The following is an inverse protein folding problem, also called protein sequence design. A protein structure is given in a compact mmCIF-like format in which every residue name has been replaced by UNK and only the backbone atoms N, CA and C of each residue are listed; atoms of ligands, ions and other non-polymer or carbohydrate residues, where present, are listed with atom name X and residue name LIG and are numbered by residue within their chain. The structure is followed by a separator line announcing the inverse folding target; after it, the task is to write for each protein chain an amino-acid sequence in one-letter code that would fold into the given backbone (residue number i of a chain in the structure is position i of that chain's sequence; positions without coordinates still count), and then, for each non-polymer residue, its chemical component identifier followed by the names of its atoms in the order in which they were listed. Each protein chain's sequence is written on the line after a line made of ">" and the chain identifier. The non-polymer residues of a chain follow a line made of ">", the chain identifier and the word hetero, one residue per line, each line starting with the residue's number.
data_IF_446493573572
#
_entry.id   IF_446493573572
#
_cell.length_a   1.000
_cell.length_b   1.000
_cell.length_c   1.000
_cell.angle_alpha   90.00
_cell.angle_beta   90.00
_cell.angle_gamma   90.00
#
_symmetry.space_group_name_H-M   'P 1'
#
loop_
_entity.id
_entity.type
_entity.pdbx_description
1 polymer ?
#
# COMPACT_ATOMS: atom_id res chain seq x y z
N UNK A 1 9.80 19.35 27.04
CA UNK A 1 8.39 20.05 26.42
C UNK A 1 7.93 18.33 26.21
N UNK A 2 7.01 18.32 26.05
CA UNK A 2 6.03 17.00 25.62
C UNK A 2 6.44 16.59 24.43
N UNK A 3 7.18 16.12 23.57
CA UNK A 3 6.80 15.95 22.35
C UNK A 3 5.67 15.02 21.93
N UNK A 4 4.43 15.66 21.39
CA UNK A 4 3.74 14.55 20.46
C UNK A 4 4.05 13.56 19.49
N UNK A 5 3.69 12.17 19.59
CA UNK A 5 3.66 12.03 18.74
C UNK A 5 1.95 10.85 17.65
N UNK A 6 1.92 11.39 16.95
CA UNK A 6 0.22 10.65 16.66
C UNK A 6 0.27 9.37 16.30
N UNK A 7 1.22 8.87 16.56
CA UNK A 7 1.75 7.31 16.20
C UNK A 7 0.97 6.64 17.51
N UNK A 8 1.93 7.35 18.87
CA UNK A 8 1.42 7.12 19.71
C UNK A 8 0.17 7.19 20.34
N UNK A 9 0.02 8.22 19.83
CA UNK A 9 -1.62 8.60 19.87
C UNK A 9 -2.65 8.22 19.96
N UNK A 10 -2.48 7.40 18.44
CA UNK A 10 -3.18 6.27 17.84
C UNK A 10 -3.40 5.06 18.07
N UNK A 11 -2.16 4.70 18.67
CA UNK A 11 -2.27 3.36 19.29
C UNK A 11 -2.59 3.60 21.03
N UNK A 12 -2.65 4.48 21.44
CA UNK A 12 -3.00 4.50 22.95
C UNK A 12 -4.81 4.54 22.64
N UNK A 13 -5.23 5.34 21.31
CA UNK A 13 -6.35 5.45 21.72
C UNK A 13 -7.22 3.98 21.02
N UNK A 14 -6.43 2.83 20.46
CA UNK A 14 -7.18 1.42 19.90
C UNK A 14 -7.52 2.05 18.66
N UNK A 15 -7.09 2.56 17.97
CA UNK A 15 -7.67 2.92 16.22
C UNK A 15 -7.34 1.95 15.47
N UNK A 16 -8.95 1.46 15.00
CA UNK A 16 -8.87 0.33 13.88
C UNK A 16 -8.44 0.77 12.81
N UNK A 17 -7.14 0.43 12.38
CA UNK A 17 -6.45 1.11 11.30
C UNK A 17 -6.98 0.15 9.73
N UNK A 18 -8.29 -0.60 9.54
CA UNK A 18 -8.25 -1.14 8.32
C UNK A 18 -9.41 -0.39 7.64
N UNK A 19 -9.34 -0.13 6.33
CA UNK A 19 -9.60 0.84 5.34
C UNK A 19 -8.91 2.32 5.51
N UNK A 20 -8.03 2.46 5.62
CA UNK A 20 -6.84 3.42 5.57
C UNK A 20 -5.87 3.00 4.22
N UNK A 21 -5.95 2.39 3.60
CA UNK A 21 -5.00 2.14 2.28
C UNK A 21 -5.60 2.93 1.38
N UNK A 22 -4.23 3.66 0.47
CA UNK A 22 -4.79 4.00 -0.75
C UNK A 22 -5.58 3.43 -1.86
N UNK A 23 -6.19 3.94 -2.42
CA UNK A 23 -6.56 3.51 -3.86
C UNK A 23 -6.22 4.21 -4.97
N UNK A 24 -4.71 3.75 -6.07
CA UNK A 24 -4.25 3.91 -6.83
C UNK A 24 -3.97 3.16 -8.08
N UNK A 25 -4.16 3.53 -9.22
CA UNK A 25 -4.40 2.64 -10.66
C UNK A 25 -3.30 2.47 -11.04
N UNK A 26 -2.32 3.49 -10.48
CA UNK A 26 -0.32 3.29 -11.44
C UNK A 26 0.74 3.99 -9.98
N UNK A 27 1.40 3.17 -9.47
CA UNK A 27 2.87 3.63 -8.60
C UNK A 27 3.51 3.45 -9.23
N UNK A 28 4.67 5.01 -9.65
CA UNK A 28 5.81 5.32 -9.71
C UNK A 28 6.83 5.60 -8.86
N UNK A 29 7.51 4.72 -8.90
CA UNK A 29 8.31 4.49 -8.06
C UNK A 29 10.41 4.86 -8.62
N UNK A 30 10.28 6.21 -8.03
CA UNK A 30 11.82 6.88 -8.42
C UNK A 30 12.72 6.68 -7.25
N UNK A 31 14.01 5.85 -7.54
CA UNK A 31 14.88 6.23 -6.85
C UNK A 31 15.87 7.46 -7.15
N UNK A 32 15.73 7.93 -5.49
CA UNK A 32 16.00 9.19 -5.08
C UNK A 32 16.69 8.79 -3.62
N UNK A 33 18.30 9.22 -3.75
CA UNK A 33 18.90 8.97 -1.93
C UNK A 33 18.22 10.02 -1.57
N UNK A 34 18.27 9.63 -0.10
CA UNK A 34 17.69 10.62 1.10
C UNK A 34 19.19 11.60 1.26
N UNK A 35 19.02 12.92 2.11
CA UNK A 35 17.79 12.86 3.02
C UNK A 35 16.72 14.02 1.87
N UNK A 36 15.28 13.71 2.13
CA UNK A 36 14.39 14.38 1.91
C UNK A 36 13.87 15.89 2.25
N UNK A 37 13.45 16.33 1.77
CA UNK A 37 12.55 17.68 2.50
C UNK A 37 11.23 17.25 2.73
N UNK A 38 10.32 17.87 3.33
CA UNK A 38 8.78 17.22 3.73
C UNK A 38 8.22 17.12 2.43
N UNK A 39 8.39 17.63 1.54
CA UNK A 39 7.59 17.44 0.12
C UNK A 39 8.94 16.88 -0.83
N UNK A 40 8.12 15.07 -1.03
CA UNK A 40 9.97 14.75 -1.39
C UNK A 40 10.23 14.61 -2.82
N UNK A 41 9.21 15.50 -3.64
CA UNK A 41 9.76 15.55 -4.99
C UNK A 41 10.20 17.32 -4.80
N UNK A 42 10.16 17.86 -3.72
CA UNK A 42 11.10 18.80 -3.72
C UNK A 42 12.71 19.23 -3.39
N UNK A 43 12.92 17.56 -3.54
CA UNK A 43 14.26 17.47 -2.81
C UNK A 43 15.49 17.45 -4.04
N UNK A 44 16.63 18.04 -3.06
CA UNK A 44 17.81 18.37 -3.57
C UNK A 44 18.07 17.36 -5.04
N UNK A 45 18.23 16.43 -5.02
CA UNK A 45 18.25 15.35 -6.58
C UNK A 45 16.86 14.99 -7.52
N UNK A 46 15.99 15.89 -6.88
CA UNK A 46 14.85 15.59 -7.93
C UNK A 46 14.96 16.59 -9.13
N UNK A 47 14.94 16.20 -10.28
CA UNK A 47 15.42 17.07 -11.55
C UNK A 47 14.26 18.06 -11.99
N UNK A 48 14.23 19.10 -12.46
CA UNK A 48 13.05 20.04 -12.77
C UNK A 48 11.79 19.04 -13.97
N UNK A 49 12.69 19.15 -14.76
CA UNK A 49 11.58 18.10 -15.71
C UNK A 49 10.67 17.56 -15.21
N UNK A 50 11.19 16.23 -13.86
CA UNK A 50 10.39 15.42 -13.28
C UNK A 50 9.12 16.03 -12.36
N UNK A 51 9.15 17.29 -11.78
CA UNK A 51 8.42 18.00 -11.01
C UNK A 51 7.59 18.52 -11.87
N UNK A 52 7.95 18.91 -12.70
CA UNK A 52 6.79 19.49 -13.98
C UNK A 52 5.55 18.55 -14.31
N UNK A 53 6.39 17.22 -14.78
CA UNK A 53 5.42 15.91 -15.11
C UNK A 53 4.76 15.53 -14.15
N UNK A 54 5.10 15.52 -12.38
CA UNK A 54 4.14 15.08 -11.46
C UNK A 54 3.47 16.18 -11.10
N UNK A 55 3.48 17.35 -11.25
CA UNK A 55 2.45 18.83 -11.60
C UNK A 55 1.02 18.59 -12.58
N UNK A 56 1.83 18.22 -13.72
CA UNK A 56 0.92 18.14 -15.31
C UNK A 56 0.11 16.76 -14.85
N UNK A 57 0.28 15.21 -14.18
CA UNK A 57 -0.18 14.24 -13.79
C UNK A 57 -1.24 14.53 -12.43
N UNK A 58 -1.20 15.84 -11.70
CA UNK A 58 -1.65 16.26 -9.87
C UNK A 58 -2.78 16.76 -11.24
N UNK A 59 -2.55 17.57 -12.05
CA UNK A 59 -3.31 18.83 -12.88
C UNK A 59 -4.30 18.19 -13.52
N UNK A 60 -3.69 16.87 -14.01
CA UNK A 60 -5.14 16.09 -14.75
C UNK A 60 -5.94 15.11 -13.81
N UNK A 61 -5.59 15.14 -12.74
CA UNK A 61 -5.71 14.33 -11.64
C UNK A 61 -6.18 12.91 -11.88
N UNK A 62 -5.02 13.02 -12.56
CA UNK A 62 -4.56 11.19 -12.86
C UNK A 62 -4.33 10.23 -11.43
N UNK A 63 -5.00 8.89 -11.43
CA UNK A 63 -5.07 8.12 -10.39
C UNK A 63 -3.72 7.86 -10.50
N UNK A 64 -2.40 8.38 -10.40
CA UNK A 64 -0.99 8.10 -10.43
C UNK A 64 -0.06 8.61 -9.06
N UNK A 65 0.54 7.57 -8.30
CA UNK A 65 0.84 7.95 -6.99
C UNK A 65 2.90 7.85 -7.51
N UNK A 66 3.23 9.05 -7.75
CA UNK A 66 4.91 9.32 -7.67
C UNK A 66 5.11 8.69 -5.80
N UNK A 67 5.91 7.90 -5.67
CA UNK A 67 7.11 8.03 -4.53
C UNK A 67 8.65 8.10 -4.67
N UNK A 68 9.10 8.66 -3.96
CA UNK A 68 11.02 8.09 -3.87
C UNK A 68 11.38 7.23 -2.91
N UNK A 69 11.96 6.26 -3.34
CA UNK A 69 12.82 5.06 -2.98
C UNK A 69 14.34 5.03 -2.61
N UNK A 70 14.60 4.44 -1.80
CA UNK A 70 16.25 4.40 -1.67
C UNK A 70 16.65 3.54 -1.07
N UNK A 71 17.59 2.63 -0.82
CA UNK A 71 18.11 1.61 0.11
C UNK A 71 19.29 1.80 0.48
N UNK A 72 20.08 0.88 0.40
CA UNK A 72 21.64 1.21 1.27
C UNK A 72 22.58 1.34 -0.22
N UNK A 73 22.48 0.97 -1.50
CA UNK A 73 23.19 0.82 -2.28
C UNK A 73 22.12 2.16 -3.37
N UNK A 74 21.49 2.83 -2.75
CA UNK A 74 20.74 4.27 -3.83
C UNK A 74 22.33 4.92 -3.72
N UNK A 75 23.12 5.29 -2.71
CA UNK A 75 23.94 6.13 -3.16
C UNK A 75 25.61 6.01 -3.59
N UNK A 76 25.78 4.61 -3.87
CA UNK A 76 27.14 4.27 -4.49
C UNK A 76 26.70 3.66 -5.77
N UNK A 77 25.48 3.67 -6.77
CA UNK A 77 25.61 3.56 -7.68
C UNK A 77 25.27 5.05 -8.43
N UNK A 78 25.79 4.76 -10.04
CA UNK A 78 25.80 5.59 -10.78
C UNK A 78 24.69 5.62 -11.92
N UNK A 79 23.19 5.00 -11.24
CA UNK A 79 22.31 4.88 -11.71
C UNK A 79 20.82 4.85 -11.17
N UNK A 80 19.51 4.77 -11.92
CA UNK A 80 18.51 5.34 -11.41
C UNK A 80 17.70 3.84 -11.86
N UNK A 81 16.65 3.27 -10.39
CA UNK A 81 15.89 2.50 -10.76
C UNK A 81 14.68 3.07 -10.57
N UNK A 82 13.80 2.89 -11.51
CA UNK A 82 12.34 3.65 -11.55
C UNK A 82 11.42 1.95 -12.01
N UNK A 83 10.31 1.95 -10.69
CA UNK A 83 9.59 0.97 -10.94
C UNK A 83 8.14 1.43 -10.87
N UNK A 84 7.40 0.74 -12.12
CA UNK A 84 6.16 1.46 -12.71
C UNK A 84 5.26 0.07 -11.98
N UNK A 85 4.14 0.04 -11.41
CA UNK A 85 3.32 -0.95 -10.99
C UNK A 85 1.81 -0.38 -11.61
N UNK A 86 1.31 -0.98 -12.64
CA UNK A 86 0.17 -0.92 -13.09
C UNK A 86 -1.19 -1.86 -12.64
N UNK A 87 -2.07 -1.19 -12.05
CA UNK A 87 -3.39 -2.45 -11.79
C UNK A 87 -3.55 -2.94 -12.79
N UNK A 88 -3.63 -4.09 -12.54
CA UNK A 88 -4.37 -5.22 -13.80
C UNK A 88 -5.96 -4.97 -14.13
N UNK A 89 -6.83 -4.91 -14.65
CA UNK A 89 -8.32 -5.04 -15.01
C UNK A 89 -9.11 -6.57 -14.48
N UNK A 90 -9.89 -6.52 -14.26
CA UNK A 90 -11.00 -7.63 -13.93
C UNK A 90 -10.48 -8.03 -12.32
N UNK A 91 -10.59 -9.48 -12.37
CA UNK A 91 -10.14 -10.12 -11.03
C UNK A 91 -8.40 -10.01 -11.24
N UNK A 92 -7.89 -9.33 -10.05
CA UNK A 92 -6.49 -9.43 -10.10
C UNK A 92 -5.95 -9.97 -8.26
N UNK A 93 -5.02 -10.25 -8.36
CA UNK A 93 -3.55 -10.42 -7.30
C UNK A 93 -2.98 -9.29 -6.91
N UNK A 94 -2.96 -7.85 -7.96
CA UNK A 94 -2.30 -6.76 -7.85
C UNK A 94 -2.08 -5.95 -8.89
N UNK A 95 -0.69 -5.60 -8.78
CA UNK A 95 -0.10 -4.63 -10.16
C UNK A 95 1.05 -5.34 -10.49
N UNK A 96 0.94 -5.17 -11.80
CA UNK A 96 1.80 -5.98 -12.98
C UNK A 96 2.89 -4.94 -13.13
N UNK A 97 4.23 -5.06 -12.67
CA UNK A 97 4.97 -4.32 -12.32
C UNK A 97 6.25 -4.24 -13.29
N UNK A 98 6.83 -3.31 -13.86
CA UNK A 98 7.57 -3.26 -15.36
C UNK A 98 8.60 -2.36 -14.27
N UNK A 99 9.86 -2.80 -14.83
CA UNK A 99 11.47 -2.08 -14.02
C UNK A 99 12.58 -1.66 -14.81
N UNK A 100 12.94 -0.60 -15.20
CA UNK A 100 13.76 0.26 -15.51
C UNK A 100 15.38 0.76 -15.06
N UNK A 101 16.16 0.35 -15.52
CA UNK A 101 17.44 0.51 -14.95
C UNK A 101 17.92 2.07 -15.52
N UNK A 102 17.85 3.07 -15.29
CA UNK A 102 18.28 4.24 -16.46
C UNK A 102 19.56 4.75 -16.03
N UNK A 103 20.56 5.55 -16.64
CA UNK A 103 21.92 6.21 -16.30
C UNK A 103 22.08 6.92 -14.76
N UNK A 104 20.62 8.25 -15.00
CA UNK A 104 20.35 8.56 -13.87
C UNK A 104 19.04 8.90 -13.88
N UNK A 105 18.65 10.05 -12.71
CA UNK A 105 16.92 10.15 -12.55
C UNK A 105 16.57 11.66 -13.45
N UNK A 106 17.43 12.42 -14.30
CA UNK A 106 16.90 13.29 -15.60
C UNK A 106 16.50 12.70 -16.61
N UNK A 107 16.29 11.27 -17.03
CA UNK A 107 15.84 10.27 -17.85
C UNK A 107 14.37 10.25 -17.31
N UNK A 108 13.85 10.34 -16.06
CA UNK A 108 12.87 9.23 -15.32
C UNK A 108 11.77 10.11 -16.21
N UNK A 109 11.81 11.11 -15.68
CA UNK A 109 10.26 12.13 -17.01
C UNK A 109 10.22 11.44 -18.07
N UNK A 110 10.86 11.81 -19.02
CA UNK A 110 11.07 11.04 -20.68
C UNK A 110 10.34 9.45 -20.52
N UNK A 111 11.31 8.89 -19.59
CA UNK A 111 9.97 7.32 -19.37
C UNK A 111 9.03 7.54 -19.07
N UNK A 112 8.86 7.52 -18.01
CA UNK A 112 7.54 7.69 -18.10
C UNK A 112 6.69 8.78 -18.71
N UNK A 113 7.00 9.51 -19.49
CA UNK A 113 5.85 10.20 -20.78
C UNK A 113 5.48 9.32 -21.68
N UNK A 114 6.65 8.32 -22.62
CA UNK A 114 6.74 7.66 -23.38
C UNK A 114 5.24 6.59 -22.65
N UNK A 115 5.41 5.86 -21.38
CA UNK A 115 5.13 4.68 -20.89
C UNK A 115 3.54 5.14 -20.97
N UNK A 116 3.55 6.68 -20.45
CA UNK A 116 2.05 6.86 -20.20
C UNK A 116 0.78 6.99 -21.85
N UNK A 117 1.89 7.33 -22.54
CA UNK A 117 1.78 7.54 -24.49
C UNK A 117 1.22 5.71 -24.58
N UNK A 118 1.83 4.78 -23.73
CA UNK A 118 1.44 3.57 -24.49
C UNK A 118 2.65 2.96 -25.21
N UNK A 119 3.85 4.01 -25.53
CA UNK A 119 5.20 3.89 -26.32
C UNK A 119 5.90 3.02 -25.77
N UNK A 120 6.11 1.51 -26.12
CA UNK A 120 6.88 0.99 -25.45
C UNK A 120 8.47 0.96 -25.37
N UNK A 121 9.14 0.67 -24.08
CA UNK A 121 10.53 1.27 -24.14
C UNK A 121 11.82 -0.48 -23.92
N UNK A 122 12.83 -0.09 -24.90
CA UNK A 122 13.46 -1.38 -24.52
C UNK A 122 14.42 -1.04 -23.86
N UNK A 123 14.28 -0.48 -22.57
CA UNK A 123 14.89 -0.66 -21.32
C UNK A 123 14.30 -1.14 -20.11
N UNK A 124 13.11 -1.94 -20.36
CA UNK A 124 12.40 -2.47 -19.16
C UNK A 124 13.93 -3.91 -19.46
N UNK A 125 13.77 -4.46 -17.45
CA UNK A 125 15.03 -5.32 -17.36
C UNK A 125 13.56 -6.68 -16.57
N UNK A 126 14.79 -7.94 -17.40
CA UNK A 126 13.89 -8.92 -16.08
C UNK A 126 14.65 -8.72 -14.74
N UNK A 127 14.20 -8.97 -13.44
CA UNK A 127 14.54 -9.13 -12.37
C UNK A 127 14.34 -10.37 -11.67
N UNK A 128 14.87 -10.75 -10.82
CA UNK A 128 14.89 -12.15 -10.11
C UNK A 128 14.00 -11.51 -8.62
N UNK A 129 14.21 -10.16 -8.00
CA UNK A 129 13.19 -9.56 -7.40
C UNK A 129 11.97 -9.39 -7.68
N UNK A 130 10.90 -10.21 -7.40
CA UNK A 130 9.78 -10.12 -7.76
C UNK A 130 8.41 -9.58 -6.80
N UNK A 131 9.21 -9.47 -5.26
CA UNK A 131 8.77 -7.88 -4.38
C UNK A 131 9.31 -7.27 -3.97
N UNK A 132 8.41 -6.45 -3.71
CA UNK A 132 9.36 -4.79 -3.34
C UNK A 132 8.51 -4.25 -1.77
N UNK A 133 9.13 -4.57 -0.45
CA UNK A 133 8.50 -4.07 0.45
C UNK A 133 9.04 -2.75 0.57
N UNK A 134 7.88 -1.78 0.67
CA UNK A 134 8.21 -0.06 0.83
C UNK A 134 8.23 0.43 2.29
N UNK A 135 8.75 0.64 3.13
CA UNK A 135 9.19 1.23 4.40
C UNK A 135 8.71 2.53 4.37
N UNK A 136 8.32 3.28 5.53
CA UNK A 136 7.51 4.64 5.08
C UNK A 136 8.64 5.46 6.13
N UNK A 137 10.05 5.91 5.62
CA UNK A 137 10.85 6.70 6.53
C UNK A 137 11.17 7.88 6.32
N UNK A 138 10.34 8.51 5.86
CA UNK A 138 10.02 10.27 5.63
C UNK A 138 9.91 11.00 6.92
N UNK A 139 11.10 10.97 7.98
CA UNK A 139 10.85 12.01 8.89
C UNK A 139 10.79 13.40 8.62
N UNK A 140 11.05 14.31 7.55
CA UNK A 140 10.45 15.41 7.28
C UNK A 140 9.18 15.79 6.58
N UNK A 141 8.54 14.98 6.44
CA UNK A 141 7.20 14.80 6.51
C UNK A 141 6.15 14.56 7.51
N UNK A 142 7.02 13.79 8.70
CA UNK A 142 6.35 13.16 9.95
C UNK A 142 7.50 12.69 10.65
N UNK A 143 7.57 13.34 11.77
CA UNK A 143 8.67 12.53 12.60
C UNK A 143 8.34 11.08 13.37
N UNK A 144 6.71 10.49 13.29
CA UNK A 144 6.88 9.12 13.26
C UNK A 144 7.36 7.89 12.72
N UNK A 145 7.04 8.80 11.10
CA UNK A 145 8.13 8.03 9.92
C UNK A 145 9.14 7.97 10.41
N UNK A 146 10.30 8.98 11.01
CA UNK A 146 11.46 9.01 11.35
C UNK A 146 11.69 7.54 12.56
N UNK A 147 10.85 8.05 13.50
CA UNK A 147 10.86 7.41 14.83
C UNK A 147 10.71 6.11 14.79
N UNK A 148 9.85 5.17 14.21
CA UNK A 148 9.49 3.99 14.02
C UNK A 148 10.25 3.42 13.07
N UNK A 149 9.68 3.98 11.56
CA UNK A 149 10.12 3.56 9.99
C UNK A 149 11.75 3.12 9.98
N UNK A 150 12.59 4.26 10.71
CA UNK A 150 13.59 4.08 10.24
C UNK A 150 14.46 2.89 10.97
N UNK A 151 14.02 2.63 12.57
CA UNK A 151 14.58 1.07 13.21
C UNK A 151 14.00 0.27 12.35
N UNK A 152 12.51 0.26 11.93
CA UNK A 152 12.16 -1.15 11.25
C UNK A 152 12.64 -1.32 10.15
N UNK A 153 12.96 -0.54 9.06
CA UNK A 153 13.62 -0.69 8.37
C UNK A 153 14.48 -1.49 8.25
N UNK A 154 15.57 -1.19 9.36
CA UNK A 154 17.08 -1.98 9.33
C UNK A 154 16.83 -3.41 10.01
N UNK A 155 15.78 -3.67 11.12
CA UNK A 155 15.18 -4.97 11.37
C UNK A 155 14.25 -5.52 10.64
N UNK A 156 13.60 -5.33 9.08
CA UNK A 156 13.04 -5.76 8.24
C UNK A 156 14.32 -6.25 7.24
N UNK A 157 15.24 -5.61 6.89
CA UNK A 157 15.83 -6.14 6.25
C UNK A 157 17.04 -7.06 6.79
N UNK A 158 16.67 -7.33 7.85
CA UNK A 158 17.58 -8.19 8.92
C UNK A 158 16.83 -9.60 8.26
N UNK A 159 15.53 -9.34 9.12
CA UNK A 159 14.74 -10.64 8.48
C UNK A 159 14.39 -11.11 7.34
N UNK A 160 14.37 -10.16 6.10
CA UNK A 160 14.44 -10.44 4.80
C UNK A 160 15.50 -11.64 4.47
N UNK A 161 16.84 -11.16 5.03
CA UNK A 161 18.06 -11.56 4.91
C UNK A 161 17.96 -12.83 5.92
N UNK A 162 17.85 -12.64 6.93
CA UNK A 162 17.20 -14.27 7.72
C UNK A 162 16.64 -15.05 7.42
N UNK A 163 16.14 -14.95 7.07
CA UNK A 163 14.80 -15.88 5.63
C UNK A 163 15.05 -16.18 4.71
N UNK A 164 16.32 -15.98 3.91
CA UNK A 164 16.65 -16.07 2.51
C UNK A 164 15.75 -15.87 1.69
N UNK A 165 15.03 -15.00 1.95
CA UNK A 165 14.12 -14.21 1.04
C UNK A 165 14.54 -13.81 -0.30
N UNK A 166 15.51 -13.84 -1.50
CA UNK A 166 16.37 -13.42 -2.07
C UNK A 166 15.43 -12.74 -3.09
N UNK A 167 14.81 -13.13 -3.55
CA UNK A 167 13.07 -12.37 -4.67
C UNK A 167 12.31 -11.69 -3.65
N UNK A 168 12.91 -11.09 -2.52
CA UNK A 168 12.63 -9.80 -1.65
C UNK A 168 13.50 -8.79 -1.67
N UNK A 169 13.15 -7.42 -2.32
CA UNK A 169 13.80 -6.14 -2.03
C UNK A 169 13.15 -5.24 -1.39
N UNK A 170 14.17 -4.82 0.02
CA UNK A 170 13.64 -3.57 0.54
C UNK A 170 13.67 -2.40 -0.11
N UNK A 171 13.28 -1.63 0.30
CA UNK A 171 13.24 -0.18 0.28
C UNK A 171 12.64 1.34 1.23
N UNK A 172 13.22 2.28 1.38
CA UNK A 172 13.38 3.02 2.27
C UNK A 172 12.50 3.99 0.91
N UNK A 173 11.05 4.51 1.65
CA UNK A 173 10.35 4.84 0.96
C UNK A 173 9.86 6.50 1.42
N UNK A 174 9.29 7.44 0.56
CA UNK A 174 9.29 8.79 0.74
C UNK A 174 7.54 8.23 0.79
N UNK A 175 6.62 9.37 2.03
CA UNK A 175 5.72 9.34 2.57
C UNK A 175 4.48 8.81 1.50
N UNK A 176 3.81 7.93 2.03
CA UNK A 176 2.55 7.16 1.35
C UNK A 176 1.06 7.51 2.08
N UNK A 177 1.00 8.36 3.27
CA UNK A 177 0.07 7.96 4.33
C UNK A 177 0.14 6.90 5.31
N UNK A 178 -0.75 7.39 6.74
CA UNK A 178 -0.79 6.32 7.54
C UNK A 178 0.56 6.69 8.69
N UNK A 179 1.17 7.51 8.84
CA UNK A 179 2.06 7.74 9.55
C UNK A 179 1.62 7.75 11.07
N UNK A 180 0.55 8.20 11.23
CA UNK A 180 0.03 7.69 12.89
C UNK A 180 -0.19 5.97 13.17
N UNK A 181 -0.14 4.97 12.11
CA UNK A 181 0.29 3.77 11.86
C UNK A 181 1.89 3.55 11.70
N UNK A 182 2.38 3.94 12.33
CA UNK A 182 3.94 3.97 11.82
C UNK A 182 4.39 2.75 13.17
N UNK A 183 5.30 2.03 12.49
CA UNK A 183 5.97 1.87 11.25
C UNK A 183 4.97 1.60 10.24
N UNK A 184 5.26 1.84 8.91
CA UNK A 184 4.18 1.39 7.69
C UNK A 184 4.99 0.95 6.66
N UNK A 185 4.08 -0.07 5.96
CA UNK A 185 4.78 -0.58 4.65
C UNK A 185 3.83 -0.92 3.60
N UNK A 186 3.98 -0.45 2.52
CA UNK A 186 3.55 -1.41 1.50
C UNK A 186 4.26 -2.87 0.89
N UNK A 187 3.40 -3.83 0.72
CA UNK A 187 4.09 -5.03 0.06
C UNK A 187 3.60 -5.01 -1.77
N UNK A 188 4.63 -4.81 -2.37
CA UNK A 188 4.11 -4.61 -3.89
C UNK A 188 5.02 -5.99 -4.50
N UNK A 189 4.49 -6.57 -5.70
CA UNK A 189 3.34 -5.94 -6.49
C UNK A 189 1.85 -5.80 -6.51
N UNK A 190 1.73 -6.88 -5.33
CA UNK A 190 -0.03 -6.73 -4.15
C UNK A 190 -0.79 -5.44 -4.44
N UNK A 191 0.66 -4.54 -3.61
CA UNK A 191 -0.01 -3.27 -2.80
C UNK A 191 -0.68 -3.15 -1.72
N UNK A 192 -0.26 -4.31 -0.99
CA UNK A 192 -1.02 -4.25 0.29
C UNK A 192 -0.35 -3.39 1.13
N UNK A 193 -1.21 -2.89 2.23
CA UNK A 193 -0.69 -1.54 3.07
C UNK A 193 -1.14 -2.15 4.89
N UNK A 194 0.14 -2.16 5.35
CA UNK A 194 0.15 -2.45 6.66
C UNK A 194 0.82 -1.00 7.49
N UNK A 195 0.29 -1.75 8.76
CA UNK A 195 0.79 -0.19 10.21
C UNK A 195 0.88 -1.02 11.46
N UNK A 196 1.33 -0.46 12.02
CA UNK A 196 1.84 -0.70 13.44
C UNK A 196 2.62 -2.10 13.36
N UNK A 197 3.40 -2.57 12.28
CA UNK A 197 3.81 -3.77 12.53
C UNK A 197 5.35 -4.09 13.19
N UNK A 198 5.05 -5.14 13.87
CA UNK A 198 6.28 -5.20 14.54
C UNK A 198 7.47 -6.40 13.59
N UNK A 199 8.17 -7.15 14.63
CA UNK A 199 8.90 -8.49 13.91
C UNK A 199 8.32 -9.73 13.73
N UNK A 200 7.37 -10.07 14.44
CA UNK A 200 6.51 -11.41 14.16
C UNK A 200 5.61 -11.17 13.30
N UNK A 201 4.56 -9.67 13.32
CA UNK A 201 3.63 -9.76 12.25
C UNK A 201 4.38 -9.59 10.92
N UNK A 202 5.89 -8.92 10.89
CA UNK A 202 6.14 -8.98 9.70
C UNK A 202 6.63 -10.22 9.20
N UNK A 203 7.48 -11.08 9.90
CA UNK A 203 7.62 -12.34 9.38
C UNK A 203 6.55 -12.88 9.42
N UNK A 204 5.39 -12.80 9.46
CA UNK A 204 4.01 -13.67 9.31
C UNK A 204 3.73 -13.05 7.78
N UNK A 205 3.75 -11.95 7.62
CA UNK A 205 3.35 -11.19 6.01
C UNK A 205 4.47 -11.62 5.08
N UNK A 206 5.83 -11.72 5.09
CA UNK A 206 6.93 -12.41 4.69
C UNK A 206 6.45 -13.85 4.34
N UNK A 207 5.85 -14.86 5.09
CA UNK A 207 6.45 -16.16 5.52
C UNK A 207 4.17 -16.22 4.39
N UNK A 208 3.48 -15.40 4.49
CA UNK A 208 2.31 -15.87 4.53
C UNK A 208 1.95 -17.16 5.45
N UNK A 209 2.59 -17.22 6.47
CA UNK A 209 2.17 -18.02 7.82
C UNK A 209 1.83 -17.97 9.19
N UNK A 210 1.53 -18.78 9.93
CA UNK A 210 1.25 -18.34 11.62
C UNK A 210 -0.39 -17.85 11.80
N UNK A 211 -0.10 -16.99 12.80
CA UNK A 211 -1.57 -16.86 13.31
C UNK A 211 -2.42 -15.75 12.51
N UNK A 212 -3.30 -16.53 11.62
CA UNK A 212 -3.73 -15.22 11.04
C UNK A 212 -4.69 -13.53 11.55
N UNK A 213 -5.15 -14.14 12.58
CA UNK A 213 -5.49 -12.93 13.63
C UNK A 213 -4.75 -11.88 13.81
N UNK A 214 -3.12 -11.85 13.40
CA UNK A 214 -2.40 -10.76 13.51
C UNK A 214 -2.72 -9.83 12.53
N UNK A 215 -3.46 -10.35 11.49
CA UNK A 215 -3.80 -8.99 10.46
C UNK A 215 -4.85 -7.84 10.77
N UNK A 216 -5.39 -8.73 12.63
CA UNK A 216 -6.68 -7.65 12.49
C UNK A 216 -6.03 -6.02 13.19
N UNK A 217 -4.72 -6.49 13.57
CA UNK A 217 -4.13 -5.43 14.31
C UNK A 217 -3.39 -4.28 13.30
N UNK A 218 -2.66 -4.97 12.11
CA UNK A 218 -1.29 -4.52 11.53
C UNK A 218 -2.02 -4.43 9.80
N UNK A 219 -3.32 -4.69 9.08
CA UNK A 219 -3.98 -4.79 8.11
C UNK A 219 -4.41 -3.74 7.85
N UNK A 220 -4.07 -2.93 6.54
CA UNK A 220 -4.54 -1.30 6.89
C UNK A 220 -5.54 -1.52 5.34
N UNK A 221 -5.06 -2.28 4.64
CA UNK A 221 -6.26 -2.51 3.43
C UNK A 221 -5.13 -2.59 1.86
N UNK A 222 -6.20 -3.44 1.14
CA UNK A 222 -6.04 -3.71 -0.36
C UNK A 222 -5.82 -1.97 -1.52
N UNK A 223 -4.79 -1.64 -1.78
CA UNK A 223 -4.86 -0.85 -2.52
C UNK A 223 -5.29 -0.68 -3.96
N UNK A 224 -5.77 -1.96 -4.03
CA UNK A 224 -6.71 -2.27 -5.37
C UNK A 224 -8.43 -2.03 -5.32
N UNK A 225 -8.55 -2.27 -3.95
CA UNK A 225 -9.40 -2.12 -3.31
C UNK A 225 -10.10 -0.75 -2.97
N UNK A 226 -11.27 -0.07 -3.13
CA UNK A 226 -12.13 0.78 -2.18
C UNK A 226 -12.16 0.77 -0.76
N UNK A 227 -11.87 1.70 0.17
CA UNK A 227 -11.75 1.62 1.12
C UNK A 227 -12.68 0.85 2.05
N UNK A 228 -14.09 1.10 1.75
CA UNK A 228 -15.36 0.45 2.25
C UNK A 228 -14.40 -1.12 1.91
N UNK A 229 -14.31 -1.59 0.68
CA UNK A 229 -14.10 -2.86 0.41
C UNK A 229 -12.51 -3.35 1.22
N UNK A 230 -11.68 -3.15 1.65
CA UNK A 230 -10.65 -2.97 2.39
C UNK A 230 -11.26 -3.76 3.67
N UNK A 231 -12.72 -3.27 4.17
CA UNK A 231 -13.06 -3.73 5.61
C UNK A 231 -13.65 -4.78 5.41
N UNK A 232 -14.19 -5.28 4.05
CA UNK A 232 -14.73 -6.21 3.78
C UNK A 232 -14.11 -7.65 3.69
N UNK A 233 -12.85 -7.25 2.81
CA UNK A 233 -11.71 -7.73 2.72
C UNK A 233 -11.17 -8.57 3.61
N UNK A 234 -10.68 -7.70 4.81
CA UNK A 234 -10.28 -8.22 6.09
C UNK A 234 -11.07 -9.16 6.78
N UNK A 235 -12.34 -9.55 6.79
CA UNK A 235 -13.79 -10.31 7.27
C UNK A 235 -12.87 -11.38 6.68
N UNK A 236 -13.21 -11.51 5.00
CA UNK A 236 -12.71 -13.06 4.06
C UNK A 236 -11.55 -13.10 4.23
N UNK A 237 -10.40 -12.56 4.69
CA UNK A 237 -8.77 -13.18 4.86
C UNK A 237 -9.16 -13.97 6.49
N UNK A 238 -9.56 -12.81 7.51
CA UNK A 238 -9.54 -13.78 8.81
C UNK A 238 -10.58 -15.14 8.65
N UNK A 239 -11.69 -15.18 7.59
CA UNK A 239 -12.34 -16.75 7.83
C UNK A 239 -11.08 -17.60 6.70
N UNK A 240 -10.69 -17.09 5.49
CA UNK A 240 -9.91 -17.89 4.74
C UNK A 240 -8.65 -17.95 5.05
N UNK A 241 -7.86 -17.36 5.94
CA UNK A 241 -6.36 -17.40 6.05
C UNK A 241 -5.63 -17.18 4.94
N UNK A 242 -3.98 -17.63 5.27
CA UNK A 242 -3.18 -17.40 4.35
C UNK A 242 -3.43 -17.26 3.30
N UNK A 243 -4.46 -18.48 2.86
CA UNK A 243 -4.64 -18.35 1.45
C UNK A 243 -5.25 -17.80 0.66
N UNK A 244 -5.99 -16.34 1.24
CA UNK A 244 -6.79 -15.61 0.49
C UNK A 244 -5.70 -14.90 -0.18
N UNK A 245 -4.08 -14.73 0.13
CA UNK A 245 -3.18 -14.13 -0.62
C UNK A 245 -2.81 -14.52 -1.85
N UNK A 246 -3.38 -15.44 -2.27
CA UNK A 246 -3.16 -16.34 -3.30
C UNK A 246 -4.61 -15.90 -4.66
N UNK A 247 -5.63 -15.30 -4.20
CA UNK A 247 -6.69 -15.51 -4.74
C UNK A 247 -6.88 -13.96 -5.87
N UNK A 248 -7.54 -14.25 -7.28
CA UNK A 248 -7.41 -12.80 -7.30
C UNK A 248 -8.91 -12.57 -7.25
N UNK A 249 -9.07 -10.82 -6.65
CA UNK A 249 -10.26 -10.07 -6.59
C UNK A 249 -10.64 -9.10 -7.64
N UNK A 250 -11.96 -8.66 -6.77
CA UNK A 250 -12.00 -7.52 -7.65
C UNK A 250 -13.40 -7.27 -7.18
N UNK A 251 -14.07 -5.82 -6.81
CA UNK A 251 -14.84 -4.92 -6.20
C UNK A 251 -15.16 -3.91 -6.58
N UNK A 252 -16.35 -3.92 -6.17
CA UNK A 252 -17.42 -2.36 -6.21
C UNK A 252 -18.05 -1.72 -4.65
N UNK A 253 -18.24 -0.32 -5.06
CA UNK A 253 -19.34 -0.44 -4.30
C UNK A 253 -20.59 -0.16 -4.87
N UNK A 254 -22.01 -0.93 -4.20
CA UNK A 254 -23.20 -1.01 -5.42
C UNK A 254 -23.68 0.30 -4.65
N UNK A 255 -24.09 0.67 -3.69
CA UNK A 255 -24.73 1.91 -3.35
C UNK A 255 -24.09 2.37 -2.16
N UNK A 256 -24.30 3.47 -1.90
CA UNK A 256 -23.78 4.20 -0.79
C UNK A 256 -25.20 5.54 -0.17
N UNK A 257 -25.47 5.53 1.12
CA UNK A 257 -26.31 6.23 1.51
C UNK A 257 -25.96 7.61 1.64
N UNK A 258 -26.66 9.03 1.06
CA UNK A 258 -26.40 10.37 1.54
C UNK A 258 -25.50 10.64 2.08
N UNK A 259 -26.16 9.74 4.03
CA UNK A 259 -25.78 10.38 5.08
C UNK A 259 -24.15 9.43 5.23
N UNK A 260 -23.81 8.82 4.16
CA UNK A 260 -22.90 8.04 4.77
C UNK A 260 -22.57 7.29 5.64
N UNK A 261 -24.28 6.69 6.13
CA UNK A 261 -24.14 5.49 7.20
C UNK A 261 -23.91 4.36 7.24
N UNK A 262 -24.35 3.97 5.20
CA UNK A 262 -24.40 2.70 4.82
C UNK A 262 -24.27 2.88 3.75
N UNK A 263 -23.04 1.55 3.63
CA UNK A 263 -22.27 1.19 2.33
C UNK A 263 -23.03 0.01 1.86
N UNK A 264 -23.31 -0.58 0.49
CA UNK A 264 -23.63 -1.72 0.27
C UNK A 264 -22.49 -2.31 -0.87
N UNK A 265 -21.82 -3.43 -0.77
CA UNK A 265 -20.82 -3.55 -1.30
C UNK A 265 -20.72 -4.94 -2.36
N UNK A 266 -20.21 -5.07 -3.37
CA UNK A 266 -19.48 -6.17 -3.64
C UNK A 266 -18.60 -7.10 -4.16
N UNK A 267 -17.83 -8.09 -3.54
CA UNK A 267 -16.26 -8.38 -3.82
C UNK A 267 -16.44 -10.16 -4.60
N UNK A 268 -15.87 -10.47 -5.42
CA UNK A 268 -16.05 -11.28 -6.07
C UNK A 268 -14.20 -11.63 -6.38
N UNK A 269 -14.35 -13.43 -6.10
CA UNK A 269 -12.77 -13.94 -5.51
C UNK A 269 -12.85 -15.01 -6.46
N UNK A 270 -11.57 -15.13 -7.31
CA UNK A 270 -11.83 -16.38 -8.12
C UNK A 270 -10.28 -16.84 -7.17
N UNK A 271 -10.66 -18.55 -6.43
CA UNK A 271 -9.45 -19.46 -6.04
C UNK A 271 -8.81 -19.73 -6.96
N UNK A 272 -7.41 -20.55 -6.12
CA UNK A 272 -6.46 -21.41 -6.75
C UNK A 272 -7.04 -21.89 -7.57
N UNK A 273 -8.10 -23.04 -7.27
CA UNK A 273 -9.01 -24.35 -7.74
C UNK A 273 -10.03 -23.67 -9.00
N UNK A 274 -9.90 -22.17 -9.12
CA UNK A 274 -10.55 -21.79 -10.81
C UNK A 274 -12.11 -21.65 -10.12
N UNK A 275 -12.49 -21.89 -9.06
CA UNK A 275 -14.08 -21.45 -8.61
C UNK A 275 -13.98 -19.85 -8.19
N UNK A 276 -14.84 -19.49 -8.81
CA UNK A 276 -15.23 -18.23 -8.24
C UNK A 276 -16.85 -18.45 -7.07
N UNK A 277 -16.78 -16.72 -6.41
CA UNK A 277 -17.56 -16.59 -5.22
C UNK A 277 -17.65 -14.85 -5.51
N UNK A 278 -18.65 -14.87 -5.62
CA UNK A 278 -19.34 -13.08 -4.86
C UNK A 278 -20.38 -13.25 -3.95
N UNK A 279 -19.41 -12.52 -3.02
CA UNK A 279 -20.40 -11.73 -2.07
C UNK A 279 -20.83 -10.46 -1.87
N UNK A 280 -21.69 -9.91 -0.88
CA UNK A 280 -22.45 -8.90 -0.65
C UNK A 280 -22.53 -8.24 0.56
N UNK A 281 -21.88 -7.33 0.87
CA UNK A 281 -22.32 -7.12 1.94
C UNK A 281 -22.53 -5.23 2.32
N UNK A 282 -23.25 -5.09 3.30
CA UNK A 282 -23.65 -4.77 4.31
C UNK A 282 -22.66 -3.40 5.36
N UNK A 283 -22.27 -2.62 4.59
CA UNK A 283 -21.20 -1.71 6.08
C UNK A 283 -21.98 -0.79 6.33
N UNK A 284 -21.69 -0.47 8.16
CA UNK A 284 -22.79 0.29 8.58
C UNK A 284 -21.12 0.93 9.56
N UNK A 285 -21.83 2.73 9.43
CA UNK A 285 -21.06 3.32 10.05
C UNK A 285 -20.71 2.90 11.58
N UNK A 286 -19.45 3.27 12.26
CA UNK A 286 -19.39 2.33 13.43
C UNK A 286 -18.84 3.26 14.44
N UNK A 287 -20.25 4.12 14.74
CA UNK A 287 -20.09 4.92 16.21
C UNK A 287 -19.07 4.87 16.91
N UNK A 288 -19.05 3.56 17.72
CA UNK A 288 -17.98 3.18 18.76
C UNK A 288 -16.96 3.29 18.33
N UNK A 289 -15.96 2.76 16.99
CA UNK A 289 -15.16 2.66 16.55
C UNK A 289 -14.87 4.24 15.74
N UNK A 290 -15.43 4.92 15.76
CA UNK A 290 -15.58 6.16 14.96
C UNK A 290 -14.97 7.45 16.00
N UNK A 291 -13.91 7.93 15.76
CA UNK A 291 -12.73 8.28 16.52
C UNK A 291 -12.71 10.22 17.01
N UNK A 292 -12.02 11.00 17.93
CA UNK A 292 -11.56 12.35 16.97
C UNK A 292 -10.04 12.41 17.67
N UNK A 293 -9.42 12.28 16.62
CA UNK A 293 -7.99 11.97 16.89
C UNK A 293 -6.83 13.00 16.14
N UNK A 294 -6.15 13.59 16.35
CA UNK A 294 -4.91 14.19 15.68
C UNK A 294 -4.32 13.09 14.73
N UNK A 295 -4.40 13.40 13.58
CA UNK A 295 -4.11 12.23 12.21
C UNK A 295 -2.84 12.49 12.26
N UNK A 296 -2.13 14.00 12.55
CA UNK A 296 -0.98 13.48 12.19
C UNK A 296 0.13 14.53 13.57
N UNK A 297 1.27 14.63 12.99
CA UNK A 297 2.77 15.33 14.63
C UNK A 297 2.12 16.82 14.51
N UNK A 298 1.63 17.28 13.29
CA UNK A 298 1.49 18.52 12.89
C UNK A 298 0.48 18.67 13.33
N UNK A 299 -0.58 18.20 13.52
CA UNK A 299 -1.85 18.79 13.49
C UNK A 299 -2.39 19.54 14.48
N UNK A 300 -3.08 20.36 14.26
CA UNK A 300 -3.27 21.92 15.04
C UNK A 300 -4.30 21.03 16.13
N UNK A 301 -5.42 20.96 15.21
CA UNK A 301 -6.60 20.11 15.52
C UNK A 301 -6.87 18.62 15.43
N UNK A 302 -8.07 18.08 16.22
CA UNK A 302 -8.66 16.68 16.01
C UNK A 302 -9.66 16.86 14.74
N UNK A 303 -9.46 15.58 14.03
CA UNK A 303 -10.17 15.58 13.01
C UNK A 303 -11.32 14.10 13.38
N UNK A 304 -12.41 13.91 12.96
CA UNK A 304 -13.39 12.52 13.02
C UNK A 304 -12.79 12.02 11.97
N UNK A 305 -12.44 10.82 12.39
CA UNK A 305 -12.09 9.41 11.87
C UNK A 305 -13.51 8.43 11.71
N UNK A 306 -14.16 8.41 10.64
CA UNK A 306 -14.99 7.47 10.24
C UNK A 306 -14.80 6.11 10.24
N UNK A 307 -15.09 5.18 11.08
CA UNK A 307 -15.00 3.49 11.04
C UNK A 307 -16.55 3.04 10.48
N UNK A 308 -16.39 2.15 9.56
CA UNK A 308 -17.44 1.23 9.20
C UNK A 308 -17.00 -0.16 9.79
N UNK A 309 -18.40 -1.17 9.96
CA UNK A 309 -18.08 -2.31 10.26
C UNK A 309 -18.90 -3.22 9.21
N UNK A 310 -18.86 -4.57 9.01
CA UNK A 310 -19.86 -5.10 7.87
C UNK A 310 -20.77 -5.60 8.93
N UNK A 311 -21.79 -4.73 8.67
CA UNK A 311 -23.53 -5.66 9.17
C UNK A 311 -23.93 -6.75 9.14
N UNK A 312 -23.58 -7.15 7.84
CA UNK A 312 -23.58 -8.23 7.31
C UNK A 312 -23.29 -8.90 5.93
N UNK A 313 -22.77 -10.08 5.59
CA UNK A 313 -22.34 -10.58 4.91
C UNK A 313 -23.05 -11.86 4.31
N UNK A 314 -23.53 -11.72 2.76
CA UNK A 314 -24.15 -12.90 2.24
C UNK A 314 -23.41 -13.25 0.87
N UNK A 315 -23.24 -14.68 0.36
CA UNK A 315 -23.29 -15.24 -0.83
C UNK A 315 -24.18 -15.28 -1.36
N UNK A 316 -23.83 -14.74 -2.54
CA UNK A 316 -24.58 -13.72 -3.70
C UNK A 316 -24.98 -14.82 -5.47
N UNK A 317 -23.31 -15.77 -5.18
CA UNK A 317 -22.85 -16.47 -6.48
C UNK A 317 -21.87 -16.99 -6.27
N UNK A 318 -22.01 -18.89 -6.88
CA UNK A 318 -20.84 -19.34 -6.72
C UNK A 318 -20.73 -19.90 -7.80
N UNK A 319 -19.52 -20.01 -8.98
CA UNK A 319 -19.28 -20.88 -9.85
C UNK A 319 -18.21 -21.75 -9.35
N UNK A 320 -18.39 -23.27 -9.37
CA UNK A 320 -18.28 -23.99 -9.37
C UNK A 320 -17.25 -25.12 -10.64
N UNK A 321 -16.11 -24.80 -11.04
CA UNK A 321 -15.35 -25.80 -11.97
C UNK A 321 -15.22 -27.14 -11.69
N UNK A 322 -16.70 -27.57 -11.60
CA UNK A 322 -16.04 -29.39 -11.99
C UNK A 322 -15.54 -29.62 -13.07
N UNK A 323 -14.71 -30.28 -12.68
CA UNK A 323 -13.55 -31.32 -13.42
C UNK A 323 -14.10 -32.71 -13.66
N UNK A 324 -15.19 -32.72 -14.59
CA UNK A 324 -15.42 -34.15 -15.65
C UNK A 324 -13.87 -34.60 -15.56
N UNK A 325 -14.06 -35.71 -14.56
CA UNK A 325 -12.75 -36.47 -15.04
C UNK A 325 -13.27 -37.32 -16.43
#
# INVERSE_FOLDING_TARGET
>A
MNTFFCSDYSRQAGEDIIGSATNYQTYILVECPPPWTSEAFNSKWVPENLRILIEEVKRAKLPIRFLLIANDLSHKVNQTTLLIYQKKEGLTNGYHKQEFILQNIEQVAAVVQKWLWGIGSNSEVETTATRDILVCTHGSHDKCCARYGNPFYFHATATISNLDLDNVRIWRSSHFGGHRFAPTLIDMPEGRYYGAVDGDSFTSILTRTGDIQCLQKVYRGWGILPAALQILERELILSQGWDWFNYKVAGKVLEQSLDNNTILAELSFEKTSGSLYTYQAKLVKDITKTQKLKSSCNAAQETVISKYTVASLWLTSTKVMTYSA
#
